data_IF_164235433642
#
_entry.id   IF_164235433642
#
_cell.length_a   1.000
_cell.length_b   1.000
_cell.length_c   1.000
_cell.angle_alpha   90.00
_cell.angle_beta   90.00
_cell.angle_gamma   90.00
#
_symmetry.space_group_name_H-M   'P 1'
#
loop_
_entity.id
_entity.type
_entity.pdbx_description
1 polymer ?
#
# COMPACT_ATOMS: atom_id res chain seq x y z
N UNK A 1 -1.54 -0.07 27.73
CA UNK A 1 -2.31 -0.42 27.14
C UNK A 1 -2.09 -0.72 25.47
N UNK A 2 -1.25 -2.28 25.64
CA UNK A 2 -0.78 -2.39 23.81
C UNK A 2 -2.17 -2.51 23.04
N UNK A 3 -2.13 -1.59 22.11
CA UNK A 3 -3.25 -1.26 21.02
C UNK A 3 -3.32 -2.80 20.35
N UNK A 4 -4.29 -3.98 20.56
CA UNK A 4 -4.46 -4.96 19.65
C UNK A 4 -3.86 -5.35 18.17
N UNK A 5 -3.53 -3.76 17.59
CA UNK A 5 -3.16 -3.85 16.34
C UNK A 5 -1.96 -4.11 15.74
N UNK A 6 -0.95 -3.98 16.76
CA UNK A 6 0.69 -4.45 16.69
C UNK A 6 1.13 -5.63 16.13
N UNK A 7 0.16 -6.51 15.33
CA UNK A 7 0.81 -7.70 15.10
C UNK A 7 0.21 -8.16 13.71
N UNK A 8 0.11 -7.77 12.87
CA UNK A 8 -0.13 -7.69 11.17
C UNK A 8 0.42 -7.49 9.77
N UNK A 9 1.59 -7.60 10.07
CA UNK A 9 2.85 -7.40 9.23
C UNK A 9 4.23 -7.24 9.89
N UNK A 10 4.87 -7.93 9.69
CA UNK A 10 6.73 -7.94 9.59
C UNK A 10 6.77 -7.09 8.22
N UNK A 11 6.74 -5.73 8.14
CA UNK A 11 7.38 -5.12 6.76
C UNK A 11 8.84 -5.66 6.12
N UNK A 12 8.81 -5.69 5.20
CA UNK A 12 10.47 -6.19 4.70
C UNK A 12 11.10 -5.51 5.09
N UNK A 13 12.38 -5.97 5.04
CA UNK A 13 13.58 -5.12 4.99
C UNK A 13 13.85 -4.10 3.98
N UNK A 14 13.68 -4.63 2.46
CA UNK A 14 13.61 -4.04 1.22
C UNK A 14 12.38 -4.30 0.18
N UNK A 15 11.82 -3.44 -0.10
CA UNK A 15 11.60 -3.44 -1.77
C UNK A 15 12.26 -2.68 -2.95
N UNK A 16 12.85 -3.57 -3.57
CA UNK A 16 13.48 -3.32 -5.27
C UNK A 16 12.76 -1.84 -6.26
N UNK A 17 13.35 -0.80 -5.76
CA UNK A 17 13.00 0.31 -6.58
C UNK A 17 12.24 -0.47 -8.18
N UNK A 18 11.06 0.66 -8.84
CA UNK A 18 10.84 -0.21 -9.96
C UNK A 18 9.62 -1.27 -9.62
N UNK A 19 9.34 -1.83 -8.31
CA UNK A 19 8.65 -3.02 -7.86
C UNK A 19 7.25 -2.26 -7.76
N UNK A 20 6.08 -2.68 -8.78
CA UNK A 20 4.78 -2.18 -8.92
C UNK A 20 4.36 -3.14 -7.70
N UNK A 21 3.44 -2.40 -6.95
CA UNK A 21 2.97 -3.24 -5.14
C UNK A 21 1.38 -2.43 -5.38
N UNK A 22 0.53 -3.03 -4.78
CA UNK A 22 -0.56 -2.70 -3.61
C UNK A 22 -0.33 -2.67 -2.31
N UNK A 23 -0.32 -0.96 -1.95
CA UNK A 23 0.03 -1.01 -0.50
C UNK A 23 -1.30 -0.52 0.39
N UNK A 24 -1.94 -1.26 1.51
CA UNK A 24 -3.05 -0.81 1.92
C UNK A 24 -2.52 -0.01 3.42
N UNK A 25 -3.07 0.59 3.24
CA UNK A 25 -2.78 2.03 4.55
C UNK A 25 -3.92 2.26 5.39
N UNK A 26 -4.34 2.03 6.75
CA UNK A 26 -5.50 2.68 7.86
C UNK A 26 -5.16 3.96 8.25
N UNK A 27 -6.21 4.51 8.78
CA UNK A 27 -6.61 5.16 9.51
C UNK A 27 -7.76 5.52 10.69
N UNK A 28 -6.95 5.49 12.13
CA UNK A 28 -8.23 5.54 12.86
C UNK A 28 -9.12 6.31 13.10
N UNK A 29 -10.33 6.28 12.25
CA UNK A 29 -11.01 7.86 12.72
C UNK A 29 -11.59 7.88 14.03
N UNK A 30 -12.07 6.92 14.80
CA UNK A 30 -12.56 7.33 16.10
C UNK A 30 -12.47 6.26 16.90
N UNK A 31 -11.86 6.87 18.31
CA UNK A 31 -11.25 5.79 19.35
C UNK A 31 -11.96 5.91 20.45
N UNK A 32 -13.23 4.77 20.59
CA UNK A 32 -14.30 4.77 21.95
C UNK A 32 -13.63 4.31 22.93
N UNK A 33 -13.94 4.78 24.57
CA UNK A 33 -13.57 4.65 25.37
C UNK A 33 -13.89 3.22 25.87
N UNK A 34 -14.39 2.18 25.17
CA UNK A 34 -14.81 1.03 25.30
C UNK A 34 -13.22 0.10 24.65
N UNK A 35 -12.21 0.84 24.17
CA UNK A 35 -11.13 0.12 23.59
C UNK A 35 -11.29 -0.09 21.63
N UNK A 36 -12.94 0.69 21.51
CA UNK A 36 -12.80 -0.16 20.29
C UNK A 36 -12.45 0.91 18.91
N UNK A 37 -11.60 0.58 18.29
CA UNK A 37 -11.27 1.96 17.19
C UNK A 37 -11.96 1.21 15.96
N UNK A 38 -12.49 2.80 15.27
CA UNK A 38 -13.18 2.91 13.56
C UNK A 38 -12.14 3.33 12.83
N UNK A 39 -11.77 2.35 11.69
CA UNK A 39 -10.66 2.33 10.93
C UNK A 39 -11.03 2.53 9.92
N UNK A 40 -10.60 3.77 8.91
CA UNK A 40 -10.15 3.65 7.97
C UNK A 40 -9.41 3.11 6.88
N UNK A 41 -9.69 2.04 5.60
CA UNK A 41 -8.35 1.56 5.02
C UNK A 41 -8.34 2.28 3.41
N UNK A 42 -7.21 2.85 2.98
CA UNK A 42 -7.19 2.99 1.85
C UNK A 42 -6.04 2.11 1.12
N UNK A 43 -6.02 1.90 -0.21
CA UNK A 43 -5.50 1.56 -1.52
C UNK A 43 -4.58 2.18 -2.17
N UNK A 44 -3.37 2.01 -2.36
CA UNK A 44 -2.72 2.66 -3.20
C UNK A 44 -2.03 1.64 -4.15
N UNK A 45 -1.68 1.66 -5.50
CA UNK A 45 -1.32 1.05 -6.25
C UNK A 45 -0.13 2.00 -7.07
N UNK A 46 1.00 1.40 -7.19
CA UNK A 46 2.31 2.11 -7.79
C UNK A 46 3.50 1.47 -7.51
N UNK A 47 4.32 2.22 -8.44
CA UNK A 47 5.63 1.92 -8.71
C UNK A 47 6.65 1.96 -7.25
N UNK A 48 7.53 1.14 -6.70
CA UNK A 48 8.32 1.70 -5.15
C UNK A 48 9.45 2.58 -5.79
N UNK A 49 9.44 3.89 -5.59
CA UNK A 49 10.69 4.54 -5.67
C UNK A 49 11.76 4.02 -4.61
N UNK A 50 11.52 3.98 -3.51
CA UNK A 50 12.49 4.33 -2.34
C UNK A 50 11.67 2.98 -1.31
N UNK A 51 12.48 2.37 -0.80
CA UNK A 51 11.79 1.82 0.87
C UNK A 51 12.93 1.72 1.19
N UNK A 52 13.27 2.83 3.00
CA UNK A 52 14.11 2.87 3.62
C UNK A 52 13.57 2.09 5.11
N UNK A 53 13.13 1.12 5.15
CA UNK A 53 12.57 0.61 6.48
C UNK A 53 11.25 1.28 7.09
N UNK A 54 11.08 2.78 6.94
CA UNK A 54 10.32 3.71 7.79
C UNK A 54 9.10 4.38 6.98
N UNK A 55 9.67 4.56 5.68
CA UNK A 55 9.01 6.13 4.92
C UNK A 55 9.06 4.78 3.74
N UNK A 56 8.01 4.60 2.79
CA UNK A 56 7.94 3.88 1.52
C UNK A 56 6.99 5.49 0.76
N UNK A 57 8.20 5.63 -0.62
CA UNK A 57 8.31 6.32 -1.12
C UNK A 57 7.71 6.01 -2.84
N UNK A 58 6.57 6.40 -3.04
CA UNK A 58 5.84 5.50 -4.12
C UNK A 58 5.09 6.66 -5.25
N UNK A 59 5.64 6.18 -6.32
CA UNK A 59 4.79 6.67 -7.36
C UNK A 59 3.77 5.98 -7.75
N UNK A 60 2.61 6.47 -7.53
CA UNK A 60 1.15 6.13 -7.63
C UNK A 60 0.41 5.95 -8.98
N UNK A 61 0.18 5.01 -9.37
CA UNK A 61 -0.40 4.66 -11.03
C UNK A 61 -1.53 6.42 -10.96
N UNK A 62 -1.61 6.44 -12.36
CA UNK A 62 -2.57 7.43 -12.68
C UNK A 62 -4.29 5.96 -12.76
N UNK A 63 -5.51 7.00 -12.59
CA UNK A 63 -7.05 6.09 -12.35
C UNK A 63 -6.75 5.73 -14.09
N UNK A 64 -7.41 4.53 -13.96
CA UNK A 64 -8.12 3.98 -15.55
C UNK A 64 -8.64 4.40 -16.69
N UNK A 65 -9.24 5.57 -15.26
CA UNK A 65 -10.83 6.29 -16.01
C UNK A 65 -9.86 8.03 -16.11
N UNK A 66 -8.78 8.55 -16.13
CA UNK A 66 -8.01 9.19 -16.46
C UNK A 66 -8.60 10.45 -15.15
N UNK A 67 -9.26 10.06 -14.30
CA UNK A 67 -10.04 10.94 -13.30
C UNK A 67 -8.89 11.84 -12.27
N UNK A 68 -7.62 11.04 -12.22
CA UNK A 68 -6.48 11.41 -11.10
C UNK A 68 -4.95 10.80 -11.88
N UNK A 69 -4.18 11.75 -11.63
CA UNK A 69 -2.83 11.55 -12.41
C UNK A 69 -1.98 10.61 -11.51
N UNK A 70 -0.76 10.60 -12.23
CA UNK A 70 -0.21 9.92 -11.57
C UNK A 70 0.47 10.73 -10.13
N UNK A 71 1.31 10.49 -9.28
CA UNK A 71 1.49 11.41 -7.79
C UNK A 71 2.51 10.53 -6.85
N UNK A 72 3.35 11.66 -6.56
CA UNK A 72 4.26 11.04 -5.84
C UNK A 72 3.69 10.77 -4.16
N UNK A 73 4.09 9.69 -3.98
CA UNK A 73 3.14 9.60 -2.44
C UNK A 73 4.44 8.89 -1.13
N UNK A 74 4.38 9.50 -0.15
CA UNK A 74 5.19 9.42 0.96
C UNK A 74 4.58 8.60 2.00
N UNK A 75 4.65 7.17 2.36
CA UNK A 75 3.40 6.54 3.23
C UNK A 75 4.57 5.85 4.50
N UNK A 76 3.81 6.25 5.54
CA UNK A 76 4.25 5.93 7.08
C UNK A 76 4.40 4.78 7.22
N UNK A 77 5.77 3.48 7.90
CA UNK A 77 5.41 1.95 7.98
C UNK A 77 4.83 1.70 8.98
N UNK A 78 4.43 3.00 9.72
CA UNK A 78 3.14 2.45 10.61
C UNK A 78 1.94 2.21 10.29
N UNK A 79 1.28 3.15 9.38
CA UNK A 79 0.14 2.97 8.52
C UNK A 79 -0.15 1.83 7.60
N UNK A 80 1.12 1.30 7.53
CA UNK A 80 1.15 0.14 6.45
C UNK A 80 0.08 -1.17 6.76
N UNK A 81 -1.18 -1.35 6.76
CA UNK A 81 -2.00 -3.04 7.20
C UNK A 81 -1.18 -3.81 6.27
N UNK A 82 -1.00 -3.69 4.98
CA UNK A 82 -0.53 -4.51 3.85
C UNK A 82 0.23 -4.01 2.65
N UNK A 83 1.19 -5.27 2.05
CA UNK A 83 1.76 -5.15 0.95
C UNK A 83 1.78 -5.72 0.15
N UNK A 84 1.35 -6.11 -0.91
CA UNK A 84 1.06 -7.36 -1.63
C UNK A 84 2.15 -6.80 -3.06
N UNK A 85 3.03 -7.65 -3.68
CA UNK A 85 4.01 -6.99 -4.95
C UNK A 85 2.76 -7.63 -6.30
N UNK A 86 2.96 -6.82 -7.01
CA UNK A 86 1.91 -6.93 -8.50
C UNK A 86 2.95 -7.27 -9.77
N UNK A 87 2.96 -8.45 -9.88
CA UNK A 87 4.18 -8.77 -11.33
C UNK A 87 3.21 -8.34 -12.59
N UNK A 88 4.42 -7.77 -13.25
CA UNK A 88 3.35 -8.08 -14.28
C UNK A 88 2.99 -8.92 -15.24
N UNK A 89 2.29 -8.70 -15.93
CA UNK A 89 1.19 -9.75 -16.50
C UNK A 89 2.04 -10.17 -18.07
N UNK A 90 2.40 -11.09 -17.67
CA UNK A 90 3.20 -12.01 -18.72
C UNK A 90 2.24 -12.31 -19.89
N UNK A 91 2.39 -11.21 -21.43
CA UNK A 91 1.04 -11.59 -22.03
C UNK A 91 0.61 -12.84 -22.29
N UNK A 92 -0.28 -13.47 -22.12
CA UNK A 92 -1.51 -14.24 -22.37
C UNK A 92 -1.57 -15.00 -24.40
N UNK A 93 -0.73 -15.68 -24.85
CA UNK A 93 -1.14 -15.90 -26.36
C UNK A 93 -2.14 -15.41 -26.68
N UNK A 94 -2.37 -14.78 -27.85
CA UNK A 94 -3.59 -14.07 -28.46
C UNK A 94 -4.33 -15.62 -28.37
N UNK A 95 -5.67 -15.37 -27.55
CA UNK A 95 -6.81 -16.28 -28.51
C UNK A 95 -6.86 -16.67 -29.36
N UNK A 96 -6.71 -18.06 -30.01
CA UNK A 96 -7.15 -18.56 -31.09
C UNK A 96 -8.23 -18.53 -31.64
N UNK A 97 -8.94 -18.06 -32.83
CA UNK A 97 -10.11 -17.03 -32.85
C UNK A 97 -10.00 -18.17 -34.32
#
# INVERSE_FOLDING_TARGET
METRIKNLTTLPQRIPAGTRIVVRTYKIIEENNDGKQKIEYHDAIGHVLEWDGETLHLLRDPAANGTRAAEEMFIDANTIARLKPMPERKFQKPLKI
#
